data_IF_092813133951
#
_entry.id   IF_092813133951
#
_cell.length_a   1.000
_cell.length_b   1.000
_cell.length_c   1.000
_cell.angle_alpha   90.00
_cell.angle_beta   90.00
_cell.angle_gamma   90.00
#
_symmetry.space_group_name_H-M   'P 1'
#
loop_
_entity.id
_entity.type
_entity.pdbx_description
1 polymer ?
#
# COMPACT_ATOMS: atom_id res chain seq x y z
N UNK A 1 -45.28 81.29 -23.78
CA UNK A 1 -45.19 80.37 -25.15
C UNK A 1 -44.05 80.08 -24.19
N UNK A 2 -44.24 78.90 -23.84
CA UNK A 2 -43.37 78.01 -23.21
C UNK A 2 -42.98 77.15 -23.13
N UNK A 3 -41.76 76.48 -23.65
CA UNK A 3 -41.31 75.59 -23.72
C UNK A 3 -40.89 74.52 -22.93
N UNK A 4 -41.02 73.00 -22.39
CA UNK A 4 -40.54 72.33 -20.95
C UNK A 4 -39.58 71.44 -21.83
N UNK A 5 -38.71 71.35 -22.04
CA UNK A 5 -37.75 70.35 -22.60
C UNK A 5 -37.05 69.06 -21.40
N UNK A 6 -38.03 67.48 -21.39
CA UNK A 6 -37.75 66.67 -20.89
C UNK A 6 -36.18 65.94 -20.78
N UNK A 7 -35.49 66.33 -19.51
CA UNK A 7 -34.61 65.11 -19.90
C UNK A 7 -34.69 63.78 -19.46
N UNK A 8 -34.28 62.94 -19.70
CA UNK A 8 -34.36 61.62 -19.56
C UNK A 8 -33.19 61.02 -19.33
N UNK A 9 -32.87 60.70 -17.86
CA UNK A 9 -32.15 60.25 -17.26
C UNK A 9 -31.98 58.72 -17.41
N UNK A 10 -30.65 58.71 -17.97
CA UNK A 10 -30.42 57.08 -18.38
C UNK A 10 -29.87 56.19 -16.86
N UNK A 11 -30.38 55.51 -16.52
CA UNK A 11 -29.79 54.78 -14.84
C UNK A 11 -29.16 53.55 -15.95
N UNK A 12 -27.99 53.63 -15.49
CA UNK A 12 -26.54 52.72 -16.05
C UNK A 12 -26.63 51.70 -14.43
N UNK A 13 -27.38 50.96 -14.85
CA UNK A 13 -27.44 49.42 -13.40
C UNK A 13 -25.90 48.53 -14.07
N UNK A 14 -24.98 49.48 -12.85
CA UNK A 14 -23.61 48.65 -12.75
C UNK A 14 -23.99 47.08 -12.08
N UNK A 15 -24.27 45.62 -12.72
CA UNK A 15 -24.39 44.76 -12.29
C UNK A 15 -23.10 44.23 -11.65
N UNK A 16 -23.21 43.97 -10.57
CA UNK A 16 -22.06 43.38 -9.69
C UNK A 16 -22.03 42.01 -9.84
N UNK A 17 -21.04 41.24 -10.84
CA UNK A 17 -21.31 40.24 -10.21
C UNK A 17 -19.92 39.79 -9.08
N UNK A 18 -20.57 39.50 -8.31
CA UNK A 18 -19.99 38.82 -7.07
C UNK A 18 -19.67 37.58 -7.99
N UNK A 19 -18.26 37.14 -8.11
CA UNK A 19 -17.82 35.86 -8.55
C UNK A 19 -17.65 35.07 -6.82
N UNK A 20 -18.21 34.34 -6.53
CA UNK A 20 -18.65 33.30 -5.72
C UNK A 20 -16.81 32.62 -5.89
N UNK A 21 -15.79 33.21 -5.69
CA UNK A 21 -14.60 32.09 -5.56
C UNK A 21 -15.20 31.95 -4.51
N UNK A 22 -15.84 30.25 -4.66
CA UNK A 22 -15.96 28.99 -3.27
C UNK A 22 -14.38 28.77 -2.98
N UNK A 23 -13.67 28.70 -2.14
CA UNK A 23 -12.71 28.13 -1.51
C UNK A 23 -13.29 27.00 -1.38
N UNK A 24 -12.67 25.79 -2.23
CA UNK A 24 -12.21 24.58 -2.35
C UNK A 24 -11.70 24.44 -1.14
N UNK A 25 -11.75 24.16 0.03
CA UNK A 25 -10.91 23.78 0.76
C UNK A 25 -10.06 22.34 0.29
N UNK A 26 -9.16 22.46 -0.01
CA UNK A 26 -8.25 20.87 -0.25
C UNK A 26 -8.17 20.13 1.10
N UNK A 27 -8.90 19.10 1.35
CA UNK A 27 -9.08 18.27 2.31
C UNK A 27 -7.16 17.84 2.78
N UNK A 28 -7.34 18.26 3.50
CA UNK A 28 -5.87 17.95 4.04
C UNK A 28 -5.87 16.44 4.21
N UNK A 29 -5.21 15.83 3.43
CA UNK A 29 -5.27 14.29 3.49
C UNK A 29 -4.66 13.55 4.65
N UNK A 30 -4.63 12.78 5.29
CA UNK A 30 -3.83 11.80 6.13
C UNK A 30 -3.51 11.61 5.89
N UNK A 31 -1.96 12.14 6.70
CA UNK A 31 -0.59 11.93 6.71
C UNK A 31 -0.17 11.20 7.90
N UNK A 32 0.65 9.75 7.50
CA UNK A 32 1.11 9.55 8.66
C UNK A 32 2.78 8.98 8.16
N UNK A 33 3.78 9.47 9.34
CA UNK A 33 5.37 9.07 9.02
C UNK A 33 6.21 8.39 10.18
N UNK A 34 6.43 7.64 9.92
CA UNK A 34 7.08 7.01 10.91
C UNK A 34 8.55 6.64 10.52
N UNK A 35 9.58 7.45 10.51
CA UNK A 35 11.43 7.31 10.44
C UNK A 35 12.09 6.82 11.76
N UNK A 36 11.40 6.11 12.65
CA UNK A 36 11.52 5.60 14.16
C UNK A 36 10.72 5.05 14.54
N UNK A 37 10.45 3.87 14.88
CA UNK A 37 9.00 3.37 15.86
C UNK A 37 9.61 3.87 17.17
N UNK A 38 8.70 4.80 17.56
CA UNK A 38 8.74 5.03 18.97
C UNK A 38 8.31 3.51 19.90
N UNK A 39 8.86 3.42 21.10
CA UNK A 39 8.40 2.13 21.90
C UNK A 39 7.11 2.00 22.28
N UNK A 40 6.33 2.80 21.87
CA UNK A 40 5.13 2.64 21.99
C UNK A 40 4.04 2.07 20.76
N UNK A 41 4.58 2.73 19.45
CA UNK A 41 4.53 2.17 18.24
C UNK A 41 2.31 3.34 17.86
N UNK A 42 2.49 4.29 18.86
CA UNK A 42 1.48 5.12 18.86
C UNK A 42 1.48 5.50 17.56
N UNK A 43 -0.04 5.21 17.27
CA UNK A 43 -1.09 5.64 16.14
C UNK A 43 -0.95 3.94 15.16
N UNK A 44 -0.21 2.98 15.76
CA UNK A 44 -0.35 1.44 15.38
C UNK A 44 -1.42 0.72 15.85
N UNK A 45 -2.45 -0.61 15.34
CA UNK A 45 -2.43 -1.59 16.49
C UNK A 45 -1.40 -2.80 15.90
N UNK A 46 -0.61 -3.26 16.61
CA UNK A 46 -0.38 -4.13 16.72
C UNK A 46 -0.73 -5.77 16.99
N UNK A 47 -0.71 -6.80 16.15
CA UNK A 47 -1.55 -8.13 16.24
C UNK A 47 -0.41 -9.09 16.40
N UNK A 48 -0.65 -10.25 17.05
CA UNK A 48 0.45 -11.21 17.58
C UNK A 48 1.74 -11.01 17.60
N UNK A 49 2.59 -11.47 16.92
CA UNK A 49 3.68 -11.63 16.65
C UNK A 49 4.92 -9.93 17.09
N UNK A 50 3.58 -9.09 16.34
CA UNK A 50 4.29 -7.79 15.71
C UNK A 50 4.74 -6.71 16.95
N UNK A 51 6.02 -6.21 16.88
CA UNK A 51 6.01 -5.76 18.52
C UNK A 51 7.26 -4.85 17.86
N UNK A 52 7.94 -3.60 18.26
CA UNK A 52 9.13 -2.93 18.37
C UNK A 52 10.11 -3.46 19.29
N UNK A 53 11.10 -3.36 18.28
CA UNK A 53 12.66 -3.76 18.94
C UNK A 53 13.85 -2.55 18.00
N UNK A 54 13.81 -2.00 19.21
CA UNK A 54 15.20 -0.84 18.72
C UNK A 54 14.18 0.18 18.35
N UNK A 55 14.65 0.67 17.11
CA UNK A 55 13.94 1.47 16.40
C UNK A 55 13.04 1.34 15.10
N UNK A 56 12.92 0.02 15.18
CA UNK A 56 11.69 -1.11 13.80
C UNK A 56 10.86 -1.31 14.57
N UNK A 57 9.68 -1.36 13.65
CA UNK A 57 8.96 -2.74 14.06
C UNK A 57 9.11 -4.06 13.76
N UNK A 58 9.68 -5.04 14.65
CA UNK A 58 9.21 -6.42 13.72
C UNK A 58 8.16 -6.71 13.95
N UNK A 59 7.35 -7.35 12.56
CA UNK A 59 6.36 -8.08 12.29
C UNK A 59 6.39 -9.31 12.19
N UNK A 60 7.04 -10.23 12.47
CA UNK A 60 7.77 -11.05 12.75
C UNK A 60 9.02 -11.17 13.60
N UNK A 61 9.34 -12.20 14.55
CA UNK A 61 10.79 -12.48 14.77
C UNK A 61 11.10 -13.77 13.83
N UNK A 62 12.43 -13.92 14.30
CA UNK A 62 13.26 -15.09 13.51
C UNK A 62 12.78 -16.69 14.27
N UNK A 63 11.96 -16.90 14.24
CA UNK A 63 11.30 -17.95 15.00
C UNK A 63 10.41 -18.86 14.24
N UNK A 64 10.13 -20.10 14.61
CA UNK A 64 9.19 -21.18 13.61
C UNK A 64 7.85 -20.91 14.13
N UNK A 65 7.13 -20.94 12.65
CA UNK A 65 5.77 -20.53 12.53
C UNK A 65 5.02 -19.42 13.58
N UNK A 66 5.53 -18.20 12.78
CA UNK A 66 4.95 -16.86 13.55
C UNK A 66 4.27 -16.42 12.45
N UNK A 67 3.11 -15.55 12.90
CA UNK A 67 2.29 -14.66 12.04
C UNK A 67 1.93 -13.17 12.87
N UNK A 68 2.70 -12.04 12.38
CA UNK A 68 2.31 -10.53 12.69
C UNK A 68 1.65 -9.92 12.11
N UNK A 69 0.97 -9.00 12.40
CA UNK A 69 0.60 -7.61 11.56
C UNK A 69 0.59 -6.11 12.09
N UNK A 70 0.46 -5.15 11.61
CA UNK A 70 0.48 -4.13 12.23
C UNK A 70 -0.25 -2.87 11.26
N UNK A 71 -1.18 -2.32 11.55
CA UNK A 71 -2.35 -1.28 11.11
C UNK A 71 -2.45 -0.60 11.26
N UNK A 72 -2.50 0.90 10.63
CA UNK A 72 -2.96 2.44 11.18
C UNK A 72 -4.37 1.80 12.10
N UNK A 73 -4.18 2.56 13.23
CA UNK A 73 -5.26 2.61 14.04
C UNK A 73 -6.74 2.72 13.51
N UNK A 74 -6.69 3.78 12.96
CA UNK A 74 -7.62 4.11 12.12
C UNK A 74 -7.85 3.85 10.72
N UNK A 75 -9.17 3.56 10.09
CA UNK A 75 -9.68 3.38 8.45
C UNK A 75 -9.09 5.42 7.60
N UNK A 76 -7.97 4.89 6.78
CA UNK A 76 -7.54 5.94 6.00
C UNK A 76 -8.51 6.10 4.59
N UNK A 77 -9.33 7.36 4.24
CA UNK A 77 -9.38 7.30 2.75
C UNK A 77 -8.47 6.22 1.69
N UNK A 78 -8.71 5.32 0.96
CA UNK A 78 -7.99 4.89 0.14
C UNK A 78 -8.59 4.67 -1.38
N UNK A 79 -9.38 5.37 -1.33
CA UNK A 79 -10.07 5.06 -2.87
C UNK A 79 -9.88 5.98 -3.76
N UNK A 80 -9.33 7.48 -3.50
CA UNK A 80 -9.48 8.28 -3.82
C UNK A 80 -7.59 8.87 -4.78
N UNK A 81 -6.80 7.84 -4.07
CA UNK A 81 -5.81 7.74 -4.56
C UNK A 81 -4.94 7.88 -2.74
N UNK A 82 -3.30 7.37 -3.13
CA UNK A 82 -2.87 6.73 -1.60
C UNK A 82 -1.20 7.02 -2.45
N UNK A 83 -0.32 7.38 -1.36
CA UNK A 83 1.26 6.82 -1.63
C UNK A 83 1.25 6.32 -0.22
N UNK A 84 2.04 5.20 -0.37
CA UNK A 84 2.55 4.63 0.68
C UNK A 84 4.55 4.61 0.17
N UNK A 85 5.36 4.71 1.42
CA UNK A 85 6.43 4.52 0.92
C UNK A 85 7.18 3.76 2.57
N UNK A 86 7.68 3.31 2.59
CA UNK A 86 8.39 2.07 3.45
C UNK A 86 9.74 1.59 3.39
N UNK A 87 10.28 1.17 4.03
CA UNK A 87 11.85 0.61 4.43
C UNK A 87 11.43 -0.68 5.20
N UNK A 88 12.20 -1.89 5.08
CA UNK A 88 12.41 -3.13 5.71
C UNK A 88 13.38 -3.59 5.45
N UNK A 89 14.29 -4.27 6.21
CA UNK A 89 15.23 -5.16 6.70
C UNK A 89 15.29 -6.94 7.29
N UNK A 90 15.08 -7.63 6.50
CA UNK A 90 15.36 -9.50 6.39
C UNK A 90 16.51 -9.38 7.08
N UNK A 91 16.86 -10.02 8.17
CA UNK A 91 17.95 -10.86 8.89
C UNK A 91 17.75 -11.92 9.38
N UNK A 92 18.69 -12.57 9.95
CA UNK A 92 18.97 -14.00 11.09
C UNK A 92 18.27 -14.73 10.39
N UNK A 93 18.47 -15.54 9.10
CA UNK A 93 17.89 -16.23 8.40
C UNK A 93 17.93 -17.43 8.89
N UNK A 94 17.15 -18.64 8.90
CA UNK A 94 17.32 -20.29 9.16
C UNK A 94 16.43 -20.93 8.98
N UNK A 95 16.59 -22.29 8.66
CA UNK A 95 15.58 -23.34 8.19
C UNK A 95 16.18 -24.66 8.54
N UNK A 96 14.61 -25.15 8.45
CA UNK A 96 14.70 -26.64 9.36
C UNK A 96 15.16 -27.59 8.22
N UNK A 97 15.98 -28.44 8.55
CA UNK A 97 15.99 -29.68 7.12
C UNK A 97 14.99 -30.59 7.92
N UNK A 98 14.83 -32.02 6.85
CA UNK A 98 14.25 -33.10 6.81
C UNK A 98 14.96 -33.72 8.27
N UNK A 99 16.10 -33.75 8.29
CA UNK A 99 16.62 -34.76 9.47
C UNK A 99 16.60 -33.42 10.95
N UNK A 100 16.13 -32.65 11.16
CA UNK A 100 15.87 -31.88 12.29
C UNK A 100 16.66 -30.85 12.48
N UNK A 101 17.78 -31.26 11.82
CA UNK A 101 19.09 -29.84 11.75
C UNK A 101 18.62 -28.42 11.45
N UNK A 102 19.01 -27.66 11.58
CA UNK A 102 18.48 -25.70 11.58
C UNK A 102 20.01 -25.44 11.03
N UNK A 103 19.45 -24.76 9.93
CA UNK A 103 20.92 -23.85 9.21
C UNK A 103 20.38 -22.57 9.65
N UNK A 104 21.82 -22.10 9.14
CA UNK A 104 21.60 -20.94 9.35
C UNK A 104 22.40 -19.64 8.88
N UNK A 105 22.08 -18.13 8.80
CA UNK A 105 23.01 -17.45 8.17
C UNK A 105 23.38 -17.65 6.72
N UNK A 106 24.57 -17.55 6.34
CA UNK A 106 25.22 -17.75 5.23
C UNK A 106 25.22 -19.72 4.39
N UNK A 107 25.05 -20.12 5.45
CA UNK A 107 24.30 -21.68 4.91
C UNK A 107 22.50 -21.91 4.43
N UNK A 108 22.12 -20.99 4.55
CA UNK A 108 20.74 -20.52 3.73
C UNK A 108 20.37 -19.43 2.82
N UNK A 109 20.07 -20.22 1.49
CA UNK A 109 19.55 -18.90 0.58
C UNK A 109 18.49 -18.38 1.07
N UNK A 110 17.87 -18.25 1.55
CA UNK A 110 16.58 -17.72 2.32
C UNK A 110 16.21 -18.09 3.63
N UNK A 111 15.56 -17.10 4.38
CA UNK A 111 14.33 -17.68 5.06
C UNK A 111 13.34 -17.76 5.05
N UNK A 112 11.81 -17.51 5.28
CA UNK A 112 10.53 -17.19 5.09
C UNK A 112 9.85 -16.42 5.83
N UNK A 113 8.66 -16.30 5.84
CA UNK A 113 8.07 -16.85 4.35
C UNK A 113 7.87 -15.31 3.93
N UNK A 114 7.93 -14.12 4.40
CA UNK A 114 7.82 -12.84 4.09
C UNK A 114 7.15 -11.91 4.63
N UNK A 115 6.84 -10.45 3.72
CA UNK A 115 5.98 -9.76 4.58
C UNK A 115 4.83 -9.06 3.47
N UNK A 116 4.34 -8.41 3.69
CA UNK A 116 2.63 -8.06 2.80
C UNK A 116 2.98 -6.12 3.15
N UNK A 117 2.52 -5.18 2.19
CA UNK A 117 1.72 -4.04 2.57
C UNK A 117 0.09 -4.74 2.09
N UNK A 118 -0.68 -4.74 3.22
CA UNK A 118 -2.17 -4.76 2.98
C UNK A 118 -2.76 -3.56 3.08
N UNK A 119 -4.10 -3.52 1.73
CA UNK A 119 -5.52 -2.81 2.12
C UNK A 119 -6.23 -3.97 3.11
N UNK A 120 -7.35 -3.57 3.56
CA UNK A 120 -8.48 -4.77 4.06
C UNK A 120 -9.93 -3.93 4.55
N UNK A 121 -10.90 -3.88 4.23
CA UNK A 121 -12.06 -4.02 5.16
C UNK A 121 -12.30 -4.90 5.62
N UNK A 122 -11.94 -5.62 6.41
CA UNK A 122 -12.52 -6.80 7.14
C UNK A 122 -12.38 -6.49 9.27
N UNK A 123 -11.33 -6.66 9.17
CA UNK A 123 -10.81 -6.31 11.02
C UNK A 123 -9.77 -4.95 11.31
N UNK A 124 -9.53 -4.30 11.87
CA UNK A 124 -8.09 -3.43 12.41
C UNK A 124 -7.05 -4.50 13.00
N UNK A 125 -7.62 -5.89 13.41
CA UNK A 125 -6.78 -6.94 14.00
C UNK A 125 -6.75 -8.03 13.20
N UNK A 126 -6.96 -8.29 11.66
CA UNK A 126 -7.03 -8.57 10.71
C UNK A 126 -5.61 -9.40 10.78
N UNK A 127 -5.64 -10.77 10.96
CA UNK A 127 -4.58 -11.80 11.03
C UNK A 127 -4.86 -12.73 10.00
N UNK A 128 -4.16 -13.27 8.83
CA UNK A 128 -4.01 -14.38 8.24
C UNK A 128 -3.20 -15.49 8.36
N UNK A 129 -3.11 -16.82 7.97
CA UNK A 129 -2.85 -17.57 8.51
C UNK A 129 -1.16 -17.39 8.03
N UNK A 130 -0.11 -18.03 9.55
CA UNK A 130 0.95 -18.08 9.19
C UNK A 130 1.59 -19.04 7.62
N UNK A 131 2.98 -19.21 7.81
CA UNK A 131 4.13 -19.82 6.61
C UNK A 131 3.48 -19.61 5.11
N UNK A 132 3.09 -20.37 4.08
CA UNK A 132 2.83 -19.64 2.94
C UNK A 132 1.76 -18.66 3.09
N UNK A 133 1.05 -18.23 3.98
CA UNK A 133 0.16 -17.22 3.78
C UNK A 133 0.18 -15.68 4.46
N UNK A 134 2.03 -16.00 4.78
CA UNK A 134 2.60 -14.64 4.74
C UNK A 134 1.84 -13.49 5.79
N UNK A 135 0.91 -14.26 6.30
CA UNK A 135 -0.14 -13.69 7.38
C UNK A 135 -1.02 -12.66 6.81
N UNK A 136 -1.37 -12.79 5.41
CA UNK A 136 -2.68 -12.46 4.98
C UNK A 136 -3.96 -13.77 4.24
N UNK A 137 -3.33 -14.92 3.83
CA UNK A 137 -4.27 -15.60 3.92
C UNK A 137 -5.58 -15.64 4.23
N UNK A 138 -5.87 -15.90 3.66
CA UNK A 138 -7.77 -15.71 4.26
C UNK A 138 -8.32 -14.68 5.19
N UNK A 139 -7.88 -13.45 4.94
CA UNK A 139 -8.37 -12.27 5.09
C UNK A 139 -8.85 -11.91 3.93
N UNK A 140 -10.69 -11.64 3.84
CA UNK A 140 -11.11 -11.42 2.90
C UNK A 140 -11.51 -9.73 2.79
N UNK A 141 -11.72 -9.74 1.84
CA UNK A 141 -12.10 -7.91 1.11
C UNK A 141 -10.55 -7.19 1.14
N UNK A 142 -10.00 -7.68 0.21
CA UNK A 142 -8.49 -7.28 0.61
C UNK A 142 -7.56 -7.68 -0.49
N UNK A 143 -6.34 -6.04 -0.49
CA UNK A 143 -5.36 -5.98 -1.83
C UNK A 143 -4.17 -6.42 -0.84
N UNK A 144 -3.29 -7.26 -1.63
CA UNK A 144 -2.05 -7.18 -0.67
C UNK A 144 -1.07 -7.00 -2.20
N UNK A 145 0.54 -6.72 -1.20
CA UNK A 145 1.18 -6.61 -2.69
C UNK A 145 2.34 -7.06 -1.50
N UNK A 146 2.83 -8.07 -2.21
CA UNK A 146 3.90 -9.47 -0.89
C UNK A 146 4.84 -8.82 -1.51
N UNK A 147 5.78 -9.56 -0.50
CA UNK A 147 7.17 -9.23 -0.56
C UNK A 147 7.89 -11.09 -0.30
N UNK A 148 7.41 -11.82 -1.00
CA UNK A 148 8.12 -13.21 -0.90
C UNK A 148 9.30 -13.76 -0.97
N UNK A 149 10.20 -14.41 0.29
CA UNK A 149 11.36 -14.61 0.09
C UNK A 149 11.45 -16.08 0.41
N UNK A 150 10.07 -17.06 0.25
CA UNK A 150 10.16 -18.68 0.30
C UNK A 150 9.94 -19.01 -1.05
N UNK A 151 10.02 -19.91 -1.68
CA UNK A 151 9.36 -20.64 -2.99
C UNK A 151 8.62 -21.91 -2.33
N UNK A 152 7.28 -21.75 -1.54
CA UNK A 152 6.14 -22.91 -1.83
C UNK A 152 6.25 -24.12 -2.89
N UNK A 153 6.42 -25.45 -2.64
CA UNK A 153 7.01 -25.93 -3.48
C UNK A 153 5.35 -26.64 -4.17
N UNK A 154 4.36 -26.61 -3.39
CA UNK A 154 3.27 -27.01 -3.98
C UNK A 154 3.06 -26.73 -5.29
N UNK A 155 2.49 -27.49 -6.10
CA UNK A 155 2.29 -26.90 -8.02
C UNK A 155 0.71 -26.44 -7.57
N UNK A 156 -0.06 -26.05 -6.81
CA UNK A 156 -1.04 -24.98 -6.81
C UNK A 156 -0.39 -23.49 -6.01
N UNK A 157 0.59 -23.69 -5.54
CA UNK A 157 1.51 -22.10 -5.42
C UNK A 157 1.60 -21.38 -6.78
N UNK A 158 2.12 -21.90 -7.68
CA UNK A 158 2.95 -21.62 -9.05
C UNK A 158 3.79 -20.75 -8.76
N UNK A 159 4.54 -20.43 -7.63
CA UNK A 159 5.70 -19.53 -7.19
C UNK A 159 6.67 -19.45 -8.26
N UNK A 160 7.28 -17.85 -8.69
CA UNK A 160 8.49 -18.27 -9.86
C UNK A 160 9.58 -18.79 -8.91
N UNK A 161 9.78 -18.03 -7.67
CA UNK A 161 10.68 -18.53 -6.96
C UNK A 161 10.87 -17.45 -5.64
N UNK A 162 11.92 -18.10 -5.11
CA UNK A 162 11.62 -17.12 -3.65
C UNK A 162 12.54 -16.37 -3.40
N UNK A 163 12.06 -15.16 -4.08
CA UNK A 163 12.52 -13.95 -4.30
C UNK A 163 11.83 -12.96 -5.29
N UNK A 164 9.92 -12.66 -4.60
CA UNK A 164 9.54 -12.15 -6.05
C UNK A 164 8.66 -11.29 -4.97
N UNK A 165 7.81 -9.85 -5.56
CA UNK A 165 7.31 -9.18 -4.96
C UNK A 165 5.85 -9.53 -6.61
N UNK A 166 4.76 -9.49 -5.63
CA UNK A 166 3.18 -9.30 -6.59
C UNK A 166 2.31 -9.09 -5.37
N UNK A 167 1.56 -8.80 -6.57
CA UNK A 167 0.24 -8.16 -5.89
C UNK A 167 -1.07 -9.18 -6.25
N UNK A 168 -1.86 -8.74 -5.38
CA UNK A 168 -2.75 -10.49 -5.10
C UNK A 168 -4.22 -10.07 -4.54
N UNK A 169 -5.28 -10.50 -4.99
CA UNK A 169 -6.48 -10.21 -4.41
C UNK A 169 -7.57 -11.03 -5.24
N UNK A 170 -8.33 -11.64 -4.66
CA UNK A 170 -9.67 -12.39 -4.72
C UNK A 170 -11.20 -11.01 -4.88
N UNK A 171 -10.56 -9.97 -4.37
CA UNK A 171 -11.52 -8.84 -4.01
C UNK A 171 -12.51 -8.74 -2.89
N UNK A 172 -13.48 -9.55 -2.50
CA UNK A 172 -14.47 -9.64 -1.39
C UNK A 172 -13.95 -10.61 -0.74
N UNK A 173 -13.81 -11.78 -1.63
CA UNK A 173 -13.71 -13.13 -1.35
C UNK A 173 -12.45 -13.06 0.20
N UNK A 174 -11.86 -14.26 0.72
CA UNK A 174 -10.85 -14.82 0.90
C UNK A 174 -9.61 -14.87 0.22
N UNK A 175 -8.63 -13.61 0.66
CA UNK A 175 -7.25 -13.85 -0.24
C UNK A 175 -6.35 -14.71 0.13
N UNK A 176 -5.19 -15.35 -1.11
CA UNK A 176 -4.72 -16.37 -1.01
C UNK A 176 -3.45 -15.77 -1.66
N UNK A 177 -2.86 -17.08 -1.16
CA UNK A 177 -1.07 -16.47 -1.72
C UNK A 177 -0.75 -17.44 -2.73
N UNK A 178 -1.55 -18.05 -3.82
CA UNK A 178 -1.58 -18.94 -4.67
C UNK A 178 -1.68 -17.98 -6.42
N UNK A 179 -0.04 -17.90 -7.34
CA UNK A 179 0.26 -17.29 -8.31
C UNK A 179 -0.78 -17.74 -9.49
N UNK A 180 -1.11 -18.61 -9.50
CA UNK A 180 -1.88 -19.42 -10.72
C UNK A 180 -3.70 -19.23 -9.91
N UNK A 181 -4.47 -19.91 -11.58
CA UNK A 181 -5.88 -19.87 -11.04
C UNK A 181 -5.50 -21.48 -10.75
N UNK A 182 -7.31 -21.57 -10.28
CA UNK A 182 -7.27 -23.59 -9.02
C UNK A 182 -7.41 -24.27 -10.75
N UNK A 183 -6.86 -24.95 -10.96
CA UNK A 183 -7.44 -26.20 -11.92
C UNK A 183 -8.05 -26.64 -11.41
N UNK A 184 -9.04 -26.80 -9.86
CA UNK A 184 -10.04 -27.55 -9.94
C UNK A 184 -11.42 -26.64 -10.35
N UNK A 185 -12.10 -27.28 -11.39
CA UNK A 185 -13.40 -26.40 -11.49
C UNK A 185 -14.28 -26.47 -10.81
N UNK A 186 -14.49 -27.13 -9.36
CA UNK A 186 -15.03 -26.65 -8.08
C UNK A 186 -14.68 -25.36 -7.74
N UNK A 187 -13.60 -24.68 -7.65
CA UNK A 187 -13.04 -23.59 -7.42
C UNK A 187 -13.46 -22.51 -7.80
N UNK A 188 -14.37 -21.63 -7.50
CA UNK A 188 -15.22 -20.53 -7.77
C UNK A 188 -13.79 -19.34 -8.30
N UNK A 189 -13.02 -19.06 -7.86
CA UNK A 189 -11.58 -17.94 -7.95
C UNK A 189 -10.63 -18.18 -8.74
N UNK A 190 -10.60 -17.04 -9.35
CA UNK A 190 -9.89 -16.77 -10.68
C UNK A 190 -8.74 -16.57 -9.91
N UNK A 191 -7.52 -16.46 -10.85
CA UNK A 191 -6.01 -16.44 -10.02
C UNK A 191 -6.29 -15.11 -9.28
N UNK A 192 -6.11 -15.03 -8.48
CA UNK A 192 -5.66 -14.12 -7.45
C UNK A 192 -4.32 -13.12 -7.63
N UNK A 193 -3.47 -13.68 -8.33
CA UNK A 193 -2.30 -12.63 -9.10
C UNK A 193 -2.50 -11.70 -10.14
N UNK A 194 -2.29 -10.31 -9.23
CA UNK A 194 -2.47 -8.90 -10.88
C UNK A 194 -1.19 -8.76 -10.78
N UNK A 195 -0.51 -9.15 -10.35
CA UNK A 195 0.89 -8.54 -11.57
C UNK A 195 2.35 -9.71 -10.57
N UNK A 196 3.31 -9.97 -11.21
CA UNK A 196 4.39 -10.30 -10.53
C UNK A 196 5.73 -9.79 -11.01
N UNK A 197 6.88 -9.75 -10.34
CA UNK A 197 7.90 -9.00 -10.44
C UNK A 197 8.99 -10.08 -9.86
N UNK A 198 10.53 -10.23 -10.26
CA UNK A 198 11.50 -11.06 -9.48
C UNK A 198 12.86 -9.64 -9.09
N UNK A 199 12.68 -9.24 -8.07
CA UNK A 199 13.89 -8.33 -7.91
C UNK A 199 15.73 -8.94 -8.39
N UNK A 200 16.19 -8.09 -8.82
CA UNK A 200 17.52 -8.50 -9.11
C UNK A 200 18.37 -8.44 -7.79
N UNK A 201 17.80 -7.78 -6.89
CA UNK A 201 18.46 -8.14 -5.51
C UNK A 201 17.65 -9.16 -4.22
N UNK A 202 18.53 -9.96 -3.86
CA UNK A 202 18.04 -10.77 -2.30
C UNK A 202 17.49 -9.90 -1.61
N UNK A 203 15.95 -10.19 -1.28
CA UNK A 203 15.56 -8.96 -0.44
C UNK A 203 15.85 -9.92 1.09
N UNK A 204 16.10 -10.80 1.07
CA UNK A 204 16.67 -11.26 2.64
C UNK A 204 18.04 -11.14 2.93
N UNK A 205 19.02 -10.56 2.40
CA UNK A 205 20.31 -10.16 2.30
C UNK A 205 20.93 -9.39 3.47
N UNK A 206 20.05 -8.89 4.39
CA UNK A 206 20.07 -8.72 5.52
C UNK A 206 20.48 -6.42 4.90
N UNK A 207 20.20 -6.56 4.19
CA UNK A 207 20.48 -4.57 3.42
C UNK A 207 19.00 -4.66 3.55
N UNK A 208 18.93 -2.66 3.53
CA UNK A 208 17.47 -2.29 4.19
C UNK A 208 17.15 -1.98 2.85
N UNK A 209 15.91 -2.48 2.34
CA UNK A 209 15.28 -2.38 0.71
C UNK A 209 13.86 -1.08 1.28
N UNK A 210 14.29 -0.08 0.34
CA UNK A 210 13.14 0.58 0.10
C UNK A 210 11.99 0.00 -0.96
N UNK A 211 10.67 0.30 -0.56
CA UNK A 211 9.41 0.00 -1.65
C UNK A 211 8.67 1.84 -1.29
N UNK A 212 7.86 1.60 -2.41
CA UNK A 212 6.83 2.90 -2.91
C UNK A 212 5.46 2.27 -3.60
N UNK A 213 4.48 2.23 -2.98
CA UNK A 213 3.53 1.62 -2.80
C UNK A 213 2.48 3.20 -3.98
N UNK A 214 1.84 3.22 -5.34
CA UNK A 214 1.32 4.59 -5.97
C UNK A 214 0.28 4.00 -6.28
N UNK A 215 -1.22 4.31 -5.74
CA UNK A 215 -2.59 4.05 -6.22
C UNK A 215 -3.29 5.23 -6.41
N UNK A 216 -3.77 5.13 -7.60
CA UNK A 216 -4.57 5.95 -8.42
C UNK A 216 -5.62 5.31 -8.65
N UNK A 217 -7.22 5.98 -8.55
CA UNK A 217 -8.41 4.91 -9.54
C UNK A 217 -7.97 4.39 -10.93
N UNK A 218 -7.81 3.19 -10.57
CA UNK A 218 -7.54 2.83 -12.26
C UNK A 218 -5.81 2.01 -12.38
N UNK A 219 -4.85 2.56 -11.36
CA UNK A 219 -3.22 2.13 -11.31
C UNK A 219 -3.01 1.78 -10.14
N UNK A 220 -2.54 1.06 -9.79
CA UNK A 220 -1.52 0.80 -8.58
C UNK A 220 -0.05 0.42 -9.09
N UNK A 221 0.75 0.93 -8.77
CA UNK A 221 2.29 1.26 -9.26
C UNK A 221 2.89 0.68 -8.09
N UNK A 222 4.12 -0.15 -8.32
CA UNK A 222 4.82 -0.62 -7.25
C UNK A 222 6.27 -0.16 -7.73
N UNK A 223 7.11 0.28 -6.72
CA UNK A 223 8.51 0.85 -6.76
C UNK A 223 9.33 0.01 -5.70
N UNK A 224 10.25 -0.63 -6.29
CA UNK A 224 11.14 -1.42 -5.49
C UNK A 224 12.74 -0.79 -5.71
N UNK A 225 13.59 -0.21 -4.52
CA UNK A 225 14.73 0.18 -4.88
C UNK A 225 14.84 1.47 -5.92
N UNK A 226 14.52 1.54 -7.02
CA UNK A 226 14.25 2.28 -7.58
C UNK A 226 13.06 3.51 -7.62
N UNK A 227 12.83 4.57 -6.89
CA UNK A 227 11.91 5.14 -6.35
C UNK A 227 10.96 6.34 -7.33
N UNK A 228 11.47 6.05 -8.61
CA UNK A 228 11.13 7.02 -9.80
C UNK A 228 10.48 6.17 -11.10
N UNK A 229 11.14 4.56 -11.16
CA UNK A 229 10.82 3.92 -12.01
C UNK A 229 10.09 2.70 -11.65
N UNK A 230 8.87 2.39 -11.40
CA UNK A 230 7.71 1.57 -11.21
C UNK A 230 8.12 -0.09 -11.72
N UNK A 231 8.34 -1.25 -10.88
CA UNK A 231 8.67 -2.59 -11.41
C UNK A 231 7.25 -3.09 -11.83
N UNK A 232 5.93 -2.59 -11.36
CA UNK A 232 4.73 -3.12 -11.33
C UNK A 232 3.71 -1.82 -11.42
N UNK A 233 2.90 -1.52 -12.82
CA UNK A 233 1.81 -0.97 -12.84
C UNK A 233 0.62 -2.20 -12.98
N UNK A 234 -0.32 -1.98 -12.19
CA UNK A 234 -1.69 -2.80 -11.98
C UNK A 234 -2.91 -2.70 -12.45
N UNK A 235 -3.76 -2.76 -13.15
CA UNK A 235 -4.79 -1.99 -13.39
C UNK A 235 -5.89 -2.71 -12.19
N UNK A 236 -6.22 -1.57 -11.02
CA UNK A 236 -6.81 -1.81 -9.87
C UNK A 236 -7.77 -0.64 -9.67
N UNK A 237 -8.61 -1.15 -9.37
CA UNK A 237 -10.00 -0.17 -8.96
C UNK A 237 -10.34 -0.44 -7.72
N UNK A 238 -9.97 0.46 -6.37
CA UNK A 238 -10.42 0.07 -5.27
C UNK A 238 -11.65 -0.21 -4.46
N UNK A 239 -12.62 0.83 -5.18
CA UNK A 239 -14.07 1.22 -5.13
C UNK A 239 -14.35 -0.01 -5.84
N UNK A 240 -14.50 -0.73 -6.76
CA UNK A 240 -15.05 -1.42 -7.25
C UNK A 240 -14.13 -3.11 -7.19
N UNK A 241 -13.35 -3.11 -6.76
CA UNK A 241 -12.93 -4.42 -5.71
C UNK A 241 -12.61 -4.55 -4.28
N UNK A 242 -12.99 -3.46 -3.92
CA UNK A 242 -13.26 -3.87 -2.53
C UNK A 242 -14.87 -3.45 -1.93
N UNK A 243 -15.01 -3.72 -0.61
CA UNK A 243 -16.42 -3.09 -0.19
C UNK A 243 -15.88 -1.96 0.77
N UNK A 244 -15.62 -1.18 0.51
CA UNK A 244 -15.04 -0.10 1.36
C UNK A 244 -15.76 0.17 2.17
N UNK A 245 -15.58 0.76 3.74
CA UNK A 245 -16.38 1.62 4.56
C UNK A 245 -16.47 3.26 4.23
N UNK A 246 -17.98 3.34 4.03
CA UNK A 246 -18.47 4.57 3.78
C UNK A 246 -18.09 5.10 2.28
N UNK A 247 -17.55 4.04 1.58
CA UNK A 247 -17.70 4.02 0.12
C UNK A 247 -16.05 4.33 -0.03
N UNK A 248 -15.36 5.01 0.71
CA UNK A 248 -13.83 5.33 0.52
C UNK A 248 -12.92 4.79 1.23
N UNK A 249 -12.89 4.18 2.33
CA UNK A 249 -12.23 4.27 3.44
C UNK A 249 -11.61 2.90 4.30
N UNK A 250 -10.49 2.46 4.17
CA UNK A 250 -9.86 0.52 4.58
C UNK A 250 -9.47 1.18 5.61
N UNK A 251 -8.83 -0.15 6.06
CA UNK A 251 -7.34 -0.26 7.05
C UNK A 251 -6.25 -0.16 6.24
N UNK A 252 -5.11 0.21 6.59
CA UNK A 252 -3.55 -0.28 5.44
C UNK A 252 -2.98 -0.71 7.10
N UNK A 253 -2.04 -1.57 6.13
CA UNK A 253 -0.91 -2.07 7.12
C UNK A 253 0.11 -2.79 6.88
N UNK A 254 0.62 -3.71 7.22
CA UNK A 254 1.53 -4.97 7.08
C UNK A 254 1.18 -6.21 7.38
N UNK A 255 1.20 -7.30 7.10
CA UNK A 255 1.37 -8.59 7.45
C UNK A 255 2.64 -9.38 7.24
N UNK A 256 3.16 -10.86 8.16
CA UNK A 256 4.35 -10.92 7.90
C UNK A 256 4.15 -12.36 8.57
N UNK A 257 4.62 -13.20 8.09
CA UNK A 257 5.01 -14.91 8.65
C UNK A 257 6.30 -15.56 8.29
N UNK A 258 6.32 -16.88 9.16
CA UNK A 258 7.08 -17.13 9.09
C UNK A 258 6.27 -19.25 9.39
N UNK A 259 7.59 -19.87 8.73
CA UNK A 259 7.50 -21.25 8.53
C UNK A 259 8.40 -22.33 9.11
N UNK A 260 9.03 -23.10 8.23
CA UNK A 260 9.42 -24.24 8.02
C UNK A 260 11.00 -23.50 8.08
N UNK A 261 11.39 -22.40 7.21
CA UNK A 261 12.34 -21.51 7.31
C UNK A 261 11.42 -19.92 8.07
N UNK A 262 12.63 -19.26 8.23
CA UNK A 262 12.06 -18.44 9.46
C UNK A 262 13.60 -17.42 9.09
N UNK A 263 13.29 -16.33 9.28
CA UNK A 263 13.77 -14.89 9.83
C UNK A 263 12.92 -13.62 10.14
N UNK A 264 13.62 -12.63 10.44
CA UNK A 264 13.18 -11.18 10.80
C UNK A 264 12.24 -10.39 10.06
N UNK A 265 11.62 -10.13 10.39
CA UNK A 265 11.25 -9.44 9.19
C UNK A 265 10.76 -7.39 9.91
N UNK A 266 10.92 -6.81 9.58
CA UNK A 266 11.62 -5.51 10.09
C UNK A 266 11.51 -4.11 9.21
N UNK A 267 10.14 -3.70 10.05
CA UNK A 267 9.91 -2.45 9.33
C UNK A 267 10.99 -1.00 9.80
N UNK A 268 11.70 -0.61 8.83
CA UNK A 268 12.60 0.66 9.66
C UNK A 268 11.71 1.84 9.33
N UNK A 269 11.45 2.27 8.37
CA UNK A 269 10.03 3.70 8.48
C UNK A 269 8.80 2.86 7.94
N UNK A 270 7.98 3.62 7.59
CA UNK A 270 6.73 3.32 6.92
C UNK A 270 5.95 5.46 7.05
N UNK A 271 5.55 5.67 6.23
CA UNK A 271 4.91 6.48 5.40
C UNK A 271 3.52 6.40 4.34
N UNK A 272 2.72 6.98 5.02
CA UNK A 272 1.35 7.16 4.61
C UNK A 272 0.75 8.34 3.85
N UNK A 273 0.48 8.66 3.16
CA UNK A 273 -0.02 10.21 2.23
C UNK A 273 -1.57 9.41 1.46
N UNK A 274 -2.40 10.04 1.47
CA UNK A 274 -4.07 9.61 1.04
C UNK A 274 -4.16 10.99 -0.29
N UNK A 275 -3.40 11.86 -0.49
CA UNK A 275 -3.29 13.04 -1.08
C UNK A 275 -2.39 12.16 -2.45
N UNK A 276 -2.95 11.84 -3.37
CA UNK A 276 -2.31 10.96 -5.00
C UNK A 276 -1.30 12.40 -5.09
N UNK A 277 0.15 11.91 -5.39
CA UNK A 277 0.97 12.96 -6.01
C UNK A 277 0.27 13.62 -7.30
N UNK A 278 0.87 15.23 -6.81
CA UNK A 278 0.12 15.48 -8.05
C UNK A 278 0.93 15.26 -9.32
N UNK A 279 -0.07 15.15 -10.69
CA UNK A 279 0.93 14.62 -11.29
C UNK A 279 1.76 16.25 -11.99
N UNK A 280 2.39 15.92 -12.69
CA UNK A 280 3.19 16.66 -13.14
C UNK A 280 2.84 18.06 -14.13
N UNK A 281 1.49 17.69 -14.75
CA UNK A 281 0.71 18.24 -15.76
C UNK A 281 -0.35 19.10 -14.73
N UNK A 282 -0.41 18.58 -14.04
CA UNK A 282 -1.98 19.58 -13.32
C UNK A 282 -0.78 20.90 -12.19
N UNK A 283 0.83 20.46 -12.18
CA UNK A 283 1.78 21.62 -11.96
C UNK A 283 1.49 23.07 -12.74
N UNK A 284 1.48 22.16 -13.99
CA UNK A 284 1.98 22.92 -15.63
C UNK A 284 0.79 23.93 -15.20
N UNK A 285 -0.37 23.18 -15.69
CA UNK A 285 -1.87 24.11 -15.37
C UNK A 285 -1.86 24.93 -14.35
N UNK A 286 -1.52 25.00 -13.24
CA UNK A 286 -1.71 25.79 -12.36
C UNK A 286 -0.49 27.05 -12.54
N UNK A 287 0.69 26.43 -12.97
CA UNK A 287 1.64 27.60 -13.59
C UNK A 287 1.40 28.44 -14.39
N UNK A 288 0.96 27.93 -15.61
CA UNK A 288 0.52 28.65 -16.45
C UNK A 288 -1.07 29.48 -16.30
N UNK A 289 -2.42 29.32 -15.29
CA UNK A 289 -3.14 30.05 -14.79
C UNK A 289 -2.53 30.75 -13.96
N UNK A 290 -1.18 30.90 -13.36
CA UNK A 290 -0.91 31.83 -12.58
C UNK A 290 -0.21 32.97 -13.67
N UNK A 291 0.55 33.18 -14.22
CA UNK A 291 0.91 33.65 -15.53
C UNK A 291 0.18 34.35 -16.51
N UNK A 292 -1.05 33.75 -16.55
CA UNK A 292 -2.09 34.35 -17.73
C UNK A 292 -2.63 35.52 -16.66
N UNK A 293 -3.08 35.53 -15.42
CA UNK A 293 -3.29 36.23 -14.37
C UNK A 293 -2.64 37.27 -13.94
N UNK A 294 -1.21 36.75 -14.22
CA UNK A 294 -0.06 38.16 -13.41
C UNK A 294 0.16 38.96 -14.82
N UNK A 295 -0.56 38.54 -16.25
CA UNK A 295 -0.60 39.89 -17.53
C UNK A 295 -1.61 40.21 -17.57
N UNK A 296 -2.60 39.70 -17.08
CA UNK A 296 -3.79 40.81 -16.30
C UNK A 296 -4.32 41.87 -16.06
N UNK A 297 -2.74 42.43 -15.60
CA UNK A 297 -2.89 43.52 -14.09
C UNK A 297 -1.56 44.33 -14.51
N UNK A 298 -1.19 44.70 -15.90
CA UNK A 298 -0.37 45.58 -16.54
C UNK A 298 -1.41 46.67 -17.47
#
# INVERSE_FOLDING_TARGET
MHLHGRIKAAVLTTGLFAGLCGSESAALGATFNFTNFPATASGLTLVSDATVVGNALRLTSANYSRAGAAYLSNMVNVADGFTVTFSFQITDRHQLQDDGTVLSGAAVASGGDGLTFIVQNYAQNALGLANSGIGYYGIPNSLVVEFDTWKNQKSTYCEPNNNHIAVQSLGKAANRPEHCASTDPADPFANPNLGIYTPNVNMADGSIYQAKINYTPGSLKVFFVDMNNPVMDVAVNLRTLLSLANGTDSYIGFTSSTGGAWENHDLTSFAFNNVPEASTELLLGVGLLLIACGRARK
#
